data_IF_265612498404
#
_entry.id   IF_265612498404
#
_cell.length_a   1.000
_cell.length_b   1.000
_cell.length_c   1.000
_cell.angle_alpha   90.00
_cell.angle_beta   90.00
_cell.angle_gamma   90.00
#
_symmetry.space_group_name_H-M   'P 1'
#
loop_
_entity.id
_entity.type
_entity.pdbx_description
1 polymer ?
#
# COMPACT_ATOMS: atom_id res chain seq x y z
N UNK A 1 7.65 -22.17 -25.06
CA UNK A 1 7.83 -20.85 -23.97
C UNK A 1 6.78 -21.45 -22.83
N UNK A 2 7.32 -21.14 -21.94
CA UNK A 2 6.58 -21.28 -20.75
C UNK A 2 5.89 -20.03 -19.96
N UNK A 3 5.00 -19.92 -20.80
CA UNK A 3 4.12 -18.61 -19.92
C UNK A 3 3.63 -18.88 -18.85
N UNK A 4 3.44 -19.86 -18.41
CA UNK A 4 2.44 -20.21 -16.84
C UNK A 4 4.16 -19.62 -15.56
N UNK A 5 5.08 -20.33 -16.41
CA UNK A 5 6.14 -20.37 -15.28
C UNK A 5 6.87 -18.27 -15.17
N UNK A 6 6.51 -17.81 -16.06
CA UNK A 6 6.87 -16.86 -16.64
C UNK A 6 6.07 -15.42 -15.37
N UNK A 7 4.72 -16.39 -15.24
CA UNK A 7 3.49 -15.15 -14.28
C UNK A 7 4.19 -15.84 -13.18
N UNK A 8 3.93 -16.89 -12.57
CA UNK A 8 4.94 -17.23 -11.53
C UNK A 8 5.76 -16.04 -10.88
N UNK A 9 6.88 -16.17 -11.97
CA UNK A 9 7.63 -15.03 -11.13
C UNK A 9 7.29 -13.43 -10.81
N UNK A 10 6.43 -13.31 -12.04
CA UNK A 10 6.13 -11.90 -11.66
C UNK A 10 5.34 -11.39 -10.83
N UNK A 11 4.64 -12.79 -10.42
CA UNK A 11 3.31 -12.81 -9.02
C UNK A 11 4.22 -12.82 -8.34
N UNK A 12 5.47 -13.43 -7.76
CA UNK A 12 6.53 -13.37 -6.83
C UNK A 12 6.88 -12.41 -6.91
N UNK A 13 7.67 -11.51 -7.15
CA UNK A 13 7.84 -10.14 -7.68
C UNK A 13 7.04 -8.95 -6.75
N UNK A 14 5.80 -9.13 -7.57
CA UNK A 14 4.74 -8.61 -7.06
C UNK A 14 4.70 -8.83 -5.91
N UNK A 15 3.84 -9.55 -5.24
CA UNK A 15 4.23 -9.77 -3.68
C UNK A 15 5.27 -9.96 -3.15
N UNK A 16 6.65 -9.58 -3.25
CA UNK A 16 7.41 -8.87 -2.55
C UNK A 16 7.65 -7.66 -2.33
N UNK A 17 7.40 -6.14 -3.35
CA UNK A 17 7.32 -5.60 -3.22
C UNK A 17 5.37 -4.92 -2.40
N UNK A 18 4.86 -5.72 -2.18
CA UNK A 18 3.56 -5.71 -1.23
C UNK A 18 4.11 -5.62 -0.82
N UNK A 19 4.80 -6.41 -0.15
CA UNK A 19 5.09 -7.14 1.33
C UNK A 19 5.95 -5.79 2.15
N UNK A 20 6.72 -4.98 0.80
CA UNK A 20 7.81 -4.13 1.31
C UNK A 20 6.90 -2.68 1.56
N UNK A 21 5.82 -2.94 1.00
CA UNK A 21 4.70 -1.88 1.21
C UNK A 21 4.00 -1.63 2.02
N UNK A 22 3.85 -2.92 2.47
CA UNK A 22 3.03 -2.97 3.89
C UNK A 22 3.86 -2.73 4.94
N UNK A 23 5.20 -2.81 5.03
CA UNK A 23 5.87 -2.55 5.91
C UNK A 23 6.39 -1.20 6.22
N UNK A 24 6.60 -0.12 4.63
CA UNK A 24 6.74 1.24 4.98
C UNK A 24 5.45 1.72 5.06
N UNK A 25 4.52 0.98 5.22
CA UNK A 25 3.14 1.93 5.38
C UNK A 25 3.57 1.74 6.97
N UNK A 26 3.19 0.47 7.26
CA UNK A 26 3.09 0.18 9.00
C UNK A 26 3.79 1.47 9.96
N UNK A 27 5.29 1.63 9.24
CA UNK A 27 6.38 2.62 9.36
C UNK A 27 5.66 4.16 9.99
N UNK A 28 4.95 4.70 9.00
CA UNK A 28 4.49 5.80 9.55
C UNK A 28 4.15 5.57 10.49
N UNK A 29 3.27 4.99 11.17
CA UNK A 29 2.77 5.24 12.64
C UNK A 29 3.88 5.42 13.52
N UNK A 30 5.13 5.00 14.03
CA UNK A 30 5.83 5.53 15.14
C UNK A 30 6.68 6.80 14.71
N UNK A 31 7.22 6.89 13.13
CA UNK A 31 7.11 8.32 12.71
C UNK A 31 6.52 9.22 12.78
N UNK A 32 5.34 9.51 12.39
CA UNK A 32 4.16 10.21 13.14
C UNK A 32 4.32 10.39 15.05
N UNK A 33 4.53 9.07 15.44
CA UNK A 33 4.81 9.85 17.39
C UNK A 33 5.81 10.32 17.60
N UNK A 34 7.05 9.90 16.75
CA UNK A 34 8.21 10.53 17.23
C UNK A 34 8.56 11.72 16.51
N UNK A 35 7.71 12.04 15.94
CA UNK A 35 7.94 13.76 15.58
C UNK A 35 8.53 13.74 14.02
N UNK A 36 9.22 12.37 13.66
CA UNK A 36 9.83 12.53 12.09
C UNK A 36 8.76 12.41 11.42
N UNK A 37 9.59 12.81 10.06
CA UNK A 37 8.77 13.02 8.79
C UNK A 37 8.22 11.98 8.08
N UNK A 38 6.97 12.02 7.95
CA UNK A 38 6.18 10.82 8.04
C UNK A 38 5.66 11.00 6.20
N UNK A 39 5.84 12.27 5.97
CA UNK A 39 5.10 12.64 4.56
C UNK A 39 5.87 12.49 2.96
N UNK A 40 6.95 12.71 3.51
CA UNK A 40 8.16 12.53 2.83
C UNK A 40 7.98 10.35 1.99
N UNK A 41 7.94 9.79 2.93
CA UNK A 41 7.48 8.83 2.60
C UNK A 41 6.22 8.00 2.14
N UNK A 42 5.27 8.73 2.85
CA UNK A 42 4.25 8.54 2.54
C UNK A 42 4.23 8.87 0.92
N UNK A 43 4.75 9.88 -0.02
CA UNK A 43 4.42 10.18 -1.08
C UNK A 43 5.17 9.44 -1.66
N UNK A 44 6.77 8.85 -1.14
CA UNK A 44 7.24 7.76 -2.18
C UNK A 44 6.18 6.36 -2.35
N UNK A 45 5.44 6.11 -0.96
CA UNK A 45 4.44 5.24 -1.64
C UNK A 45 3.86 5.74 -2.07
N UNK A 46 3.07 6.42 -2.37
CA UNK A 46 1.84 6.86 -3.39
C UNK A 46 2.76 6.83 -4.41
N UNK A 47 3.84 7.10 -5.07
CA UNK A 47 3.96 7.14 -6.22
C UNK A 47 4.09 5.47 -6.71
N UNK A 48 4.93 4.51 -5.63
CA UNK A 48 5.08 2.97 -5.77
C UNK A 48 4.16 2.71 -6.49
N UNK A 49 2.70 2.42 -5.82
CA UNK A 49 1.33 1.69 -5.88
C UNK A 49 1.38 2.59 -7.08
N UNK A 50 1.29 3.63 -7.48
CA UNK A 50 0.89 4.21 -9.05
C UNK A 50 1.20 3.82 -9.96
N UNK A 51 2.88 3.52 -9.40
CA UNK A 51 3.64 2.70 -10.61
C UNK A 51 3.44 1.64 -10.81
N UNK A 52 2.37 0.57 -9.62
CA UNK A 52 2.86 -0.80 -10.03
C UNK A 52 0.52 -0.88 -10.64
N UNK A 53 0.39 0.12 -10.75
CA UNK A 53 -1.21 0.36 -11.28
C UNK A 53 -1.29 -0.73 -12.59
N UNK A 54 -0.22 -0.51 -13.20
CA UNK A 54 -0.19 -1.01 -14.92
C UNK A 54 0.25 -2.37 -14.76
N UNK A 55 0.10 -3.20 -13.54
CA UNK A 55 0.51 -4.43 -13.46
C UNK A 55 -0.80 -5.51 -12.84
N UNK A 56 -1.46 -4.25 -12.60
CA UNK A 56 -2.80 -5.40 -12.05
C UNK A 56 -3.71 -5.23 -12.69
N UNK A 57 -4.71 -6.01 -12.78
CA UNK A 57 -6.00 -6.52 -14.08
C UNK A 57 -6.91 -5.98 -12.87
N UNK A 58 -8.33 -5.59 -14.05
CA UNK A 58 -9.50 -4.47 -13.92
C UNK A 58 -9.98 -4.95 -12.49
N UNK A 59 -9.92 -6.09 -12.37
CA UNK A 59 -10.63 -6.96 -10.84
C UNK A 59 -9.94 -6.37 -9.74
N UNK A 60 -8.62 -5.63 -9.55
CA UNK A 60 -7.81 -5.26 -8.52
C UNK A 60 -7.77 -3.34 -8.37
N UNK A 61 -8.41 -3.23 -9.13
CA UNK A 61 -8.38 -1.77 -9.52
C UNK A 61 -9.41 -1.35 -8.41
N UNK A 62 -10.18 -2.44 -8.24
CA UNK A 62 -11.45 -2.52 -6.83
C UNK A 62 -10.74 -2.11 -5.85
N UNK A 63 -9.47 -2.34 -5.23
CA UNK A 63 -8.94 -2.01 -4.40
C UNK A 63 -7.54 -0.84 -4.45
N UNK A 64 -7.03 -0.76 -5.32
CA UNK A 64 -6.14 0.07 -5.45
C UNK A 64 -6.66 1.48 -5.35
N UNK A 65 -7.91 1.69 -6.66
CA UNK A 65 -8.54 3.20 -6.11
C UNK A 65 -8.74 3.41 -4.63
N UNK A 66 -9.31 2.74 -3.69
CA UNK A 66 -9.56 3.13 -2.35
C UNK A 66 -8.45 3.07 -1.67
N UNK A 67 -7.38 2.90 -1.99
CA UNK A 67 -6.19 1.73 -1.08
C UNK A 67 -5.42 3.88 -1.68
N UNK A 68 -5.56 4.18 -2.62
CA UNK A 68 -4.58 5.31 -3.12
C UNK A 68 -5.96 6.68 -2.31
N UNK A 69 -7.28 6.51 -2.59
CA UNK A 69 -7.54 7.87 -1.96
C UNK A 69 -7.27 8.04 0.10
N UNK A 70 -7.40 6.63 0.41
CA UNK A 70 -6.94 6.55 2.13
C UNK A 70 -5.58 7.22 2.05
N UNK A 71 -5.07 6.78 1.72
CA UNK A 71 -3.54 7.42 1.61
C UNK A 71 -2.93 8.63 1.37
N UNK A 72 -3.94 9.45 0.57
CA UNK A 72 -4.24 10.85 0.28
C UNK A 72 -4.41 11.47 1.49
N UNK A 73 -5.69 11.02 1.83
CA UNK A 73 -6.81 11.20 2.69
C UNK A 73 -5.27 11.65 4.36
N UNK A 74 -4.22 11.19 4.67
CA UNK A 74 -3.50 10.72 5.41
C UNK A 74 -2.96 12.50 6.13
N UNK A 75 -2.44 13.14 4.66
CA UNK A 75 -2.17 14.39 4.32
C UNK A 75 -2.74 15.31 5.34
N UNK A 76 -3.91 15.09 5.28
CA UNK A 76 -5.26 15.91 6.21
C UNK A 76 -5.66 15.43 7.72
N UNK A 77 -4.93 14.40 8.41
CA UNK A 77 -5.00 13.92 9.51
C UNK A 77 -3.18 14.71 10.38
N UNK A 78 -2.94 15.67 9.98
CA UNK A 78 -1.92 16.28 10.98
C UNK A 78 -2.04 16.86 12.57
N UNK A 79 -3.36 16.87 12.81
CA UNK A 79 -3.15 17.48 14.08
C UNK A 79 -3.22 16.40 15.04
N UNK A 80 -2.79 16.64 16.43
CA UNK A 80 -2.68 15.81 17.54
C UNK A 80 -3.51 14.97 17.95
N UNK A 81 -5.05 15.77 17.83
CA UNK A 81 -6.27 15.02 17.78
C UNK A 81 -6.71 13.98 16.77
N UNK A 82 -6.37 13.96 15.70
CA UNK A 82 -6.50 13.50 14.17
C UNK A 82 -5.62 11.87 14.66
N UNK A 83 -4.88 11.27 15.55
CA UNK A 83 -3.95 10.68 15.54
C UNK A 83 -4.59 9.20 15.47
N UNK A 84 -6.18 8.96 16.55
CA UNK A 84 -6.82 8.18 16.33
C UNK A 84 -7.27 7.42 14.75
N UNK A 85 -7.55 8.80 13.62
CA UNK A 85 -8.41 8.67 12.81
C UNK A 85 -7.12 8.33 11.57
N UNK A 86 -5.49 8.58 12.10
CA UNK A 86 -4.62 8.22 11.14
C UNK A 86 -4.33 6.79 11.51
N UNK A 87 -4.19 6.58 12.62
CA UNK A 87 -3.57 5.19 13.13
C UNK A 87 -4.90 3.85 12.73
N UNK A 88 -6.16 4.31 12.41
CA UNK A 88 -7.00 3.38 11.87
C UNK A 88 -7.17 3.65 10.28
N UNK A 89 -7.16 4.85 9.91
CA UNK A 89 -6.54 4.65 8.20
C UNK A 89 -5.33 3.77 7.56
N UNK A 90 -4.21 3.82 8.45
CA UNK A 90 -3.24 3.32 8.68
C UNK A 90 -3.27 2.10 8.23
N UNK A 91 -4.51 1.26 9.27
CA UNK A 91 -4.61 -0.35 9.50
C UNK A 91 -5.72 -0.80 8.24
N UNK A 92 -6.33 0.45 8.01
CA UNK A 92 -7.54 -0.12 7.03
C UNK A 92 -6.23 -0.44 5.11
N UNK A 93 -5.67 0.97 4.86
CA UNK A 93 -4.33 0.34 4.16
C UNK A 93 -3.36 -0.70 4.06
N UNK A 94 -3.39 -1.24 4.85
CA UNK A 94 -2.84 -2.29 5.60
C UNK A 94 -3.94 -3.63 4.78
N UNK A 95 -4.81 -3.28 5.48
CA UNK A 95 -5.89 -4.53 5.15
C UNK A 95 -6.39 -4.63 3.58
N UNK A 96 -5.78 -3.45 2.97
CA UNK A 96 -6.39 -3.06 1.41
C UNK A 96 -4.90 -4.04 0.87
N UNK A 97 -3.79 -3.60 0.96
CA UNK A 97 -2.95 -4.12 0.45
C UNK A 97 -2.37 -5.66 0.97
N UNK A 98 -2.63 -6.17 1.99
CA UNK A 98 -2.63 -7.62 2.00
C UNK A 98 -3.52 -7.94 1.56
N UNK A 99 -4.79 -7.81 1.46
CA UNK A 99 -5.50 -7.74 0.46
C UNK A 99 -5.62 -8.85 -1.32
N UNK A 100 -4.65 -7.60 -1.80
CA UNK A 100 -3.96 -7.17 -3.24
C UNK A 100 -3.09 -8.61 -2.96
N UNK A 101 -2.11 -8.50 -1.57
CA UNK A 101 -1.25 -10.06 -1.74
C UNK A 101 -2.03 -11.09 -2.20
N UNK A 102 -2.88 -11.04 -1.09
CA UNK A 102 -3.88 -12.37 -1.37
C UNK A 102 -4.39 -12.73 -2.28
N UNK A 103 -5.28 -12.07 -3.33
CA UNK A 103 -5.63 -12.07 -4.72
C UNK A 103 -4.58 -12.25 -5.76
N UNK A 104 -3.21 -11.89 -5.49
CA UNK A 104 -2.28 -12.15 -6.72
C UNK A 104 -2.17 -13.47 -6.28
N UNK A 105 -2.08 -14.13 -5.16
CA UNK A 105 -1.28 -15.39 -4.82
C UNK A 105 -2.71 -16.50 -5.08
N UNK A 106 -4.11 -16.20 -5.11
CA UNK A 106 -4.66 -17.53 -5.74
C UNK A 106 -4.81 -17.31 -6.99
N UNK A 107 -4.51 -16.58 -7.70
CA UNK A 107 -4.24 -17.02 -9.11
C UNK A 107 -3.27 -17.94 -9.31
#
# INVERSE_FOLDING_TARGET
>A
MNTKYNQEIQDEIIIKRLQYLLNQVYKLLPSREEGIDWEKPLATIIEEINGMNSLFNFELQSIIYPLLCKMEGLYSLKAPEDFSSFRRTIFECLNLIGGLVKNVRIK
#
